data_IF_776055695141
#
_entry.id   IF_776055695141
#
_cell.length_a   1.000
_cell.length_b   1.000
_cell.length_c   1.000
_cell.angle_alpha   90.00
_cell.angle_beta   90.00
_cell.angle_gamma   90.00
#
_symmetry.space_group_name_H-M   'P 1'
#
loop_
_entity.id
_entity.type
_entity.pdbx_description
1 polymer ?
#
# COMPACT_ATOMS: atom_id res chain seq x y z
N UNK A 1 -15.78 10.17 -1.12
CA UNK A 1 -16.05 8.29 -0.57
C UNK A 1 -15.02 7.99 0.50
N UNK A 2 -15.34 7.26 1.67
CA UNK A 2 -14.83 6.61 2.43
C UNK A 2 -13.81 5.20 2.29
N UNK A 3 -12.33 5.43 2.05
CA UNK A 3 -12.22 4.31 1.48
C UNK A 3 -12.36 3.30 2.55
N UNK A 4 -12.20 3.63 3.85
CA UNK A 4 -13.59 1.93 4.77
C UNK A 4 -14.46 1.47 4.88
N UNK A 5 -14.83 2.01 4.18
CA UNK A 5 -16.75 1.89 3.65
C UNK A 5 -16.56 1.34 2.15
N UNK A 6 -16.17 1.34 1.66
CA UNK A 6 -16.31 1.05 0.11
C UNK A 6 -15.21 -0.26 -0.36
N UNK A 7 -14.77 -0.56 0.18
CA UNK A 7 -13.65 -1.50 -0.06
C UNK A 7 -14.08 -2.60 -0.72
N UNK A 8 -15.18 -2.61 -1.02
CA UNK A 8 -15.37 -3.82 -1.84
C UNK A 8 -15.15 -3.24 -3.55
N UNK A 9 -15.30 -1.33 -3.33
CA UNK A 9 -15.09 -1.03 -5.06
C UNK A 9 -13.73 -1.07 -5.00
N UNK A 10 -12.77 -0.95 -4.10
CA UNK A 10 -11.48 -0.57 -4.36
C UNK A 10 -10.27 -1.48 -3.75
N UNK A 11 -9.49 -1.52 -5.83
CA UNK A 11 -8.59 -2.27 -5.63
C UNK A 11 -6.94 -1.39 -5.73
N UNK A 12 -6.02 -2.17 -5.58
CA UNK A 12 -4.91 -1.50 -5.82
C UNK A 12 -4.11 -2.55 -6.42
N UNK A 13 -3.61 -1.43 -7.69
CA UNK A 13 -3.01 -2.06 -8.79
C UNK A 13 -1.59 -1.98 -8.45
N UNK A 14 -0.21 -2.69 -7.99
CA UNK A 14 1.51 -2.66 -7.95
C UNK A 14 1.87 -3.29 -9.06
N UNK A 15 2.50 -2.16 -10.15
CA UNK A 15 3.15 -2.86 -11.49
C UNK A 15 4.55 -1.83 -11.51
N UNK A 16 5.08 -2.76 -12.59
CA UNK A 16 6.38 -1.98 -13.04
C UNK A 16 6.28 -3.16 -14.79
N UNK A 17 6.93 -2.37 -15.75
CA UNK A 17 7.62 -3.00 -16.69
C UNK A 17 7.22 -4.44 -16.73
N UNK A 18 8.04 -5.06 -15.71
CA UNK A 18 8.46 -6.36 -15.46
C UNK A 18 7.37 -7.07 -14.91
N UNK A 19 6.03 -6.76 -15.02
CA UNK A 19 4.86 -7.28 -14.14
C UNK A 19 3.83 -6.70 -13.22
N UNK A 20 2.79 -6.82 -12.91
CA UNK A 20 1.91 -6.47 -12.32
C UNK A 20 0.85 -7.38 -11.17
N UNK A 21 0.33 -6.80 -10.35
CA UNK A 21 -0.56 -7.60 -9.47
C UNK A 21 -1.64 -6.62 -8.87
N UNK A 22 -2.53 -7.33 -9.07
CA UNK A 22 -3.91 -6.35 -8.66
C UNK A 22 -4.47 -6.95 -7.04
N UNK A 23 -4.47 -6.29 -5.94
CA UNK A 23 -4.79 -6.68 -4.56
C UNK A 23 -6.35 -6.75 -4.70
N UNK A 24 -6.88 -7.50 -4.44
CA UNK A 24 -8.13 -7.96 -4.33
C UNK A 24 -8.99 -6.85 -3.82
N UNK A 25 -8.83 -6.84 -2.34
CA UNK A 25 -10.00 -6.11 -1.83
C UNK A 25 -9.45 -4.96 -0.79
N UNK A 26 -7.90 -4.97 -0.80
CA UNK A 26 -7.33 -3.67 -0.28
C UNK A 26 -7.38 -3.68 1.43
N UNK A 27 -7.59 -5.10 1.90
CA UNK A 27 -7.72 -5.22 3.46
C UNK A 27 -6.23 -4.99 3.65
N UNK A 28 -5.32 -5.32 3.56
CA UNK A 28 -4.00 -4.88 4.24
C UNK A 28 -3.78 -3.12 4.34
N UNK A 29 -3.98 -3.09 3.10
CA UNK A 29 -4.05 -0.84 3.44
C UNK A 29 -4.98 -0.54 4.01
N UNK A 30 -6.10 -1.12 4.31
CA UNK A 30 -7.57 -0.40 5.51
C UNK A 30 -6.81 -1.25 6.71
N UNK A 31 -5.87 -1.77 6.56
CA UNK A 31 -5.79 -2.18 8.54
C UNK A 31 -4.58 -1.60 8.55
N UNK A 32 -3.86 -0.97 7.79
CA UNK A 32 -2.65 0.07 7.79
C UNK A 32 -2.71 0.94 8.05
N UNK A 33 -4.22 1.81 7.75
CA UNK A 33 -5.11 2.92 7.82
C UNK A 33 -5.24 2.61 9.15
N UNK A 34 -5.93 1.83 9.84
CA UNK A 34 -6.28 1.61 11.24
C UNK A 34 -5.29 1.30 11.89
N UNK A 35 -4.01 0.88 12.01
CA UNK A 35 -3.16 0.68 12.53
C UNK A 35 -2.33 2.14 13.04
N UNK A 36 -2.36 3.35 11.41
CA UNK A 36 -1.69 4.30 11.98
C UNK A 36 -2.44 5.54 12.71
N UNK A 37 -3.66 4.91 13.02
CA UNK A 37 -4.74 6.41 13.93
C UNK A 37 -4.58 5.38 15.17
N UNK A 38 -3.66 4.43 15.55
CA UNK A 38 -3.96 3.63 16.99
C UNK A 38 -2.72 4.75 17.61
N UNK A 39 -2.11 5.98 16.95
CA UNK A 39 -1.11 6.21 18.50
C UNK A 39 0.12 5.25 19.09
N UNK A 40 0.48 4.45 18.24
CA UNK A 40 1.53 3.86 18.69
C UNK A 40 2.33 4.53 18.87
N UNK A 41 3.64 4.01 20.23
CA UNK A 41 4.83 4.32 20.06
C UNK A 41 5.56 3.49 18.91
N UNK A 42 5.64 3.80 17.80
CA UNK A 42 6.99 3.33 17.24
C UNK A 42 8.31 4.01 16.72
N UNK A 43 8.97 3.58 16.79
CA UNK A 43 10.35 3.58 16.27
C UNK A 43 10.01 4.71 14.64
N UNK A 44 11.15 5.28 14.40
CA UNK A 44 10.97 6.80 13.59
C UNK A 44 10.98 5.57 11.92
N UNK A 45 11.70 5.06 12.09
CA UNK A 45 11.57 4.32 10.66
C UNK A 45 10.41 3.20 10.39
N UNK A 46 10.03 2.85 11.74
CA UNK A 46 8.75 1.74 11.18
C UNK A 46 7.60 2.62 11.47
N UNK A 47 7.69 3.74 11.90
CA UNK A 47 6.30 4.82 11.56
C UNK A 47 6.46 5.23 10.27
N UNK A 48 8.13 5.37 9.50
CA UNK A 48 7.66 5.91 8.15
C UNK A 48 7.18 4.75 7.50
N UNK A 49 7.58 2.96 7.67
CA UNK A 49 7.14 2.11 6.64
C UNK A 49 5.42 2.43 7.02
N UNK A 50 4.50 2.57 8.17
CA UNK A 50 3.13 2.30 8.21
C UNK A 50 2.78 3.98 7.36
N UNK A 51 3.27 5.00 7.99
CA UNK A 51 3.16 6.19 7.31
C UNK A 51 2.64 6.39 5.58
N UNK A 52 4.23 5.54 5.15
CA UNK A 52 4.00 5.36 3.70
C UNK A 52 2.98 4.40 2.89
N UNK A 53 2.54 3.71 3.75
CA UNK A 53 1.35 2.69 3.29
C UNK A 53 -0.01 3.09 3.58
N UNK A 54 0.14 4.22 4.68
CA UNK A 54 -1.44 4.52 4.98
C UNK A 54 -1.84 5.71 4.11
N UNK A 55 -0.65 6.39 3.66
CA UNK A 55 -1.14 7.76 2.40
C UNK A 55 -1.52 6.87 1.04
N UNK A 56 -1.27 5.62 0.99
CA UNK A 56 -2.01 5.22 -0.37
C UNK A 56 -3.31 5.71 -0.62
N UNK A 57 -4.33 5.40 0.08
CA UNK A 57 -5.67 5.81 0.16
C UNK A 57 -6.03 7.57 -0.15
N UNK A 58 -5.03 8.22 0.99
CA UNK A 58 -5.42 9.58 0.86
C UNK A 58 -4.70 10.40 -0.78
N UNK A 59 -4.14 9.49 -1.13
CA UNK A 59 -3.32 10.14 -2.42
C UNK A 59 -4.45 9.65 -3.26
N UNK A 60 -5.58 8.55 -3.24
CA UNK A 60 -6.68 8.19 -4.45
C UNK A 60 -7.89 9.34 -4.08
N UNK A 61 -8.27 9.19 -2.76
CA UNK A 61 -9.26 10.32 -2.30
C UNK A 61 -9.40 11.80 -1.86
N UNK A 62 -7.85 11.95 -1.40
CA UNK A 62 -7.28 13.11 -0.99
C UNK A 62 -6.81 14.31 -2.15
N UNK A 63 -7.97 15.70 -2.58
CA UNK A 63 -7.02 16.08 -3.63
C UNK A 63 -6.28 16.91 -2.60
N UNK A 64 -5.42 17.42 -3.72
CA UNK A 64 -3.89 17.76 -3.52
C UNK A 64 -2.68 17.29 -2.62
N UNK A 65 -2.97 16.07 -2.33
CA UNK A 65 -1.75 15.16 -2.07
C UNK A 65 -0.46 15.90 -2.72
N UNK A 66 0.35 15.79 -2.41
CA UNK A 66 1.55 15.88 -2.57
C UNK A 66 2.91 14.48 -2.31
N UNK A 67 3.57 14.65 -3.21
CA UNK A 67 4.69 13.73 -3.35
C UNK A 67 5.46 14.09 -1.76
N UNK A 68 5.53 12.62 -1.12
CA UNK A 68 5.99 12.72 0.68
C UNK A 68 6.23 11.18 0.96
N UNK A 69 6.22 10.74 2.17
CA UNK A 69 6.61 9.51 2.13
C UNK A 69 6.66 8.51 1.67
N UNK A 70 8.09 8.81 0.98
CA UNK A 70 8.38 7.46 0.13
C UNK A 70 8.10 7.52 -1.46
N UNK A 71 7.07 8.28 -1.56
CA UNK A 71 6.61 8.61 -2.93
C UNK A 71 6.96 9.92 -3.71
N UNK A 72 6.56 9.42 -4.79
CA UNK A 72 6.94 10.54 -6.03
C UNK A 72 5.47 10.02 -6.54
N UNK A 73 4.37 11.41 -6.23
CA UNK A 73 3.27 11.52 -7.35
C UNK A 73 3.15 12.12 -9.20
N UNK A 74 3.06 10.65 -9.49
CA UNK A 74 3.01 10.85 -10.47
C UNK A 74 1.84 11.47 -11.24
N UNK A 75 1.52 12.88 -12.31
CA UNK A 75 0.42 13.46 -12.31
C UNK A 75 -0.60 12.38 -13.49
N UNK A 76 -2.05 12.19 -13.61
CA UNK A 76 -2.71 11.42 -14.67
C UNK A 76 -2.21 12.00 -16.30
N UNK A 77 -2.46 11.19 -17.32
CA UNK A 77 -1.91 11.37 -18.67
C UNK A 77 -3.78 12.72 -18.53
N UNK A 78 -4.02 12.02 -18.40
CA UNK A 78 -5.39 13.28 -18.94
C UNK A 78 -6.51 13.09 -17.61
N UNK A 79 -7.44 14.38 -17.63
CA UNK A 79 -8.66 14.42 -16.27
C UNK A 79 -9.26 13.34 -16.06
N UNK A 80 -9.36 12.08 -16.76
CA UNK A 80 -10.31 10.93 -16.41
C UNK A 80 -9.49 10.01 -15.55
N UNK A 81 -8.16 9.83 -15.91
CA UNK A 81 -6.97 9.41 -15.23
C UNK A 81 -6.75 9.57 -13.31
N UNK A 82 -6.70 7.88 -12.86
CA UNK A 82 -6.34 8.61 -11.06
C UNK A 82 -4.28 9.15 -11.57
N UNK A 83 -3.98 9.78 -10.67
CA UNK A 83 -2.49 9.97 -10.46
C UNK A 83 -1.81 8.69 -9.92
N UNK A 84 -0.77 8.48 -9.77
CA UNK A 84 -0.03 7.25 -9.66
C UNK A 84 1.32 7.33 -8.81
N UNK A 85 1.44 6.58 -7.77
CA UNK A 85 2.37 7.04 -6.71
C UNK A 85 3.51 5.78 -7.48
N UNK A 86 4.43 6.17 -7.47
CA UNK A 86 5.74 5.94 -7.42
C UNK A 86 7.06 5.87 -6.74
N UNK A 87 8.06 4.07 -6.32
CA UNK A 87 8.30 4.25 -5.14
C UNK A 87 9.22 3.14 -5.93
N UNK A 88 10.83 3.48 -5.23
CA UNK A 88 12.09 2.15 -5.64
C UNK A 88 11.57 0.54 -5.01
N UNK A 89 11.61 -0.04 -5.55
CA UNK A 89 10.82 -1.72 -5.67
C UNK A 89 11.78 -2.03 -4.00
N UNK A 90 12.77 -1.73 -3.93
CA UNK A 90 13.09 -2.18 -2.38
C UNK A 90 12.99 -1.21 -1.23
N UNK A 91 12.61 -0.19 -1.89
CA UNK A 91 11.95 0.74 -0.50
C UNK A 91 9.92 0.60 0.16
N UNK A 92 9.65 0.01 -0.98
CA UNK A 92 8.18 -0.16 -1.01
C UNK A 92 8.18 -1.56 -0.48
N UNK A 93 9.34 -2.49 -0.89
CA UNK A 93 9.21 -4.06 -0.03
C UNK A 93 9.65 -3.42 1.40
N UNK A 94 10.31 -3.06 1.67
CA UNK A 94 11.09 -2.89 3.76
C UNK A 94 9.65 -2.42 3.98
N UNK A 95 9.27 -1.46 3.01
CA UNK A 95 7.57 -1.08 4.42
C UNK A 95 6.74 -1.54 4.49
N UNK A 96 6.19 -2.76 3.22
CA UNK A 96 5.53 -3.54 3.13
C UNK A 96 5.88 -4.92 4.39
N UNK A 97 7.38 -5.01 4.82
CA UNK A 97 7.71 -6.05 5.39
C UNK A 97 7.64 -5.59 6.84
N UNK A 98 7.88 -4.10 6.95
CA UNK A 98 7.91 -3.70 8.51
C UNK A 98 6.59 -3.47 9.02
N UNK A 99 5.17 -3.17 8.02
CA UNK A 99 4.10 -2.80 8.55
C UNK A 99 3.61 -4.27 8.68
N UNK A 100 3.86 -5.08 7.70
CA UNK A 100 3.27 -6.18 7.91
C UNK A 100 3.72 -7.12 9.02
N UNK A 101 4.83 -6.59 9.89
CA UNK A 101 5.67 -7.26 11.19
C UNK A 101 4.69 -6.60 12.35
N UNK A 102 4.50 -5.24 12.34
CA UNK A 102 3.64 -4.11 13.49
C UNK A 102 2.27 -4.87 13.09
N UNK A 103 1.61 -5.17 11.88
CA UNK A 103 0.04 -5.61 12.24
C UNK A 103 -0.02 -6.85 12.63
N UNK A 104 0.79 -7.54 12.61
CA UNK A 104 0.48 -8.89 13.06
C UNK A 104 0.85 -8.69 14.82
N UNK A 105 1.82 -7.76 15.16
CA UNK A 105 1.98 -8.11 16.52
C UNK A 105 0.34 -7.03 17.09
N UNK A 106 -0.08 -6.10 16.13
CA UNK A 106 -0.94 -5.73 16.54
C UNK A 106 -2.65 -6.14 15.91
N UNK A 107 -2.71 -7.49 15.71
CA UNK A 107 -3.85 -8.19 15.03
C UNK A 107 -4.90 -7.80 15.96
N UNK A 108 -5.03 -8.17 17.20
CA UNK A 108 -6.42 -8.64 18.07
C UNK A 108 -6.61 -6.84 18.20
N UNK A 109 -5.90 -5.86 18.74
CA UNK A 109 -6.30 -3.98 18.77
C UNK A 109 -6.95 -3.42 17.56
N UNK A 110 -6.46 -4.32 16.25
CA UNK A 110 -6.50 -3.71 14.87
C UNK A 110 -7.67 -4.28 14.22
N UNK A 111 -7.96 -5.45 14.80
CA UNK A 111 -9.43 -6.12 14.35
C UNK A 111 -9.38 -7.06 13.38
N UNK A 112 -8.49 -7.55 13.12
CA UNK A 112 -7.84 -8.67 11.94
C UNK A 112 -8.25 -10.06 11.90
N UNK A 113 -9.35 -10.37 11.30
CA UNK A 113 -9.63 -11.90 11.72
C UNK A 113 -8.84 -12.87 11.08
N UNK A 114 -8.47 -13.83 11.20
CA UNK A 114 -8.11 -15.10 11.07
C UNK A 114 -8.15 -15.22 9.47
N UNK A 115 -9.28 -15.10 8.78
CA UNK A 115 -9.61 -15.40 7.42
C UNK A 115 -8.28 -14.66 7.08
N UNK A 116 -8.55 -12.89 7.03
CA UNK A 116 -8.08 -11.99 6.55
C UNK A 116 -6.45 -11.79 6.26
N UNK A 117 -5.76 -12.66 7.61
CA UNK A 117 -4.60 -12.97 7.83
C UNK A 117 -4.16 -13.59 6.61
N UNK A 118 -4.88 -14.84 6.47
CA UNK A 118 -4.45 -15.58 5.26
C UNK A 118 -4.46 -14.83 3.51
N UNK A 119 -5.66 -14.58 3.55
CA UNK A 119 -5.94 -13.75 2.30
C UNK A 119 -5.07 -12.88 2.38
N UNK A 120 -4.20 -12.20 3.30
CA UNK A 120 -3.25 -10.73 2.80
C UNK A 120 -1.85 -11.24 2.86
N UNK A 121 -1.55 -12.69 3.46
CA UNK A 121 -0.26 -13.34 2.97
C UNK A 121 -0.04 -13.57 1.89
N UNK A 122 -1.71 -14.46 1.32
CA UNK A 122 -1.28 -14.81 -0.07
C UNK A 122 -1.05 -13.67 -1.17
N UNK A 123 -1.80 -12.57 -0.93
CA UNK A 123 -1.93 -11.45 -1.84
C UNK A 123 -0.25 -10.43 -1.58
N UNK A 124 0.45 -10.52 -0.31
CA UNK A 124 1.82 -9.75 0.10
C UNK A 124 2.67 -10.47 -0.61
N UNK A 125 2.86 -12.24 -0.62
CA UNK A 125 3.19 -12.68 -1.82
C UNK A 125 3.48 -12.71 -3.44
N UNK A 126 2.58 -12.57 -3.98
CA UNK A 126 2.50 -11.97 -5.11
C UNK A 126 2.75 -10.19 -5.41
N UNK A 127 2.51 -9.69 -4.31
CA UNK A 127 3.02 -8.16 -4.50
C UNK A 127 4.18 -8.09 -4.48
N UNK A 128 5.45 -9.13 -3.51
CA UNK A 128 6.46 -9.38 -3.36
C UNK A 128 7.53 -9.87 -4.42
N UNK A 129 6.78 -11.19 -5.25
CA UNK A 129 6.53 -11.13 -6.41
C UNK A 129 7.22 -10.24 -7.55
N UNK A 130 6.16 -9.03 -7.90
CA UNK A 130 6.23 -8.14 -8.89
C UNK A 130 7.32 -6.90 -8.12
N UNK A 131 7.74 -6.72 -6.72
CA UNK A 131 8.96 -6.37 -6.52
C UNK A 131 9.97 -6.95 -7.09
N UNK A 132 10.20 -7.87 -6.47
CA UNK A 132 11.66 -8.76 -6.89
C UNK A 132 11.74 -8.51 -8.42
N UNK A 133 11.10 -8.94 -9.36
CA UNK A 133 10.78 -8.89 -10.36
C UNK A 133 11.50 -7.16 -11.29
N UNK A 134 10.55 -6.39 -10.55
CA UNK A 134 11.18 -4.97 -11.00
C UNK A 134 12.43 -4.33 -10.33
N UNK A 135 12.85 -5.02 -8.96
CA UNK A 135 14.06 -4.66 -8.35
C UNK A 135 15.39 -5.53 -9.41
N UNK A 136 14.91 -6.87 -10.00
CA UNK A 136 16.24 -7.75 -11.03
C UNK A 136 15.84 -6.88 -12.21
N UNK A 137 14.99 -6.07 -12.87
CA UNK A 137 15.06 -5.41 -14.07
C UNK A 137 15.60 -3.65 -14.03
N UNK A 138 15.89 -3.39 -12.87
CA UNK A 138 15.84 -1.98 -12.64
C UNK A 138 15.05 -1.09 -12.76
N UNK A 139 13.46 -1.45 -12.65
CA UNK A 139 12.40 -0.65 -12.75
C UNK A 139 12.17 -0.42 -11.59
N UNK A 140 11.25 1.00 -11.55
CA UNK A 140 10.27 1.59 -10.31
C UNK A 140 9.40 0.72 -10.28
N UNK A 141 8.24 1.08 -9.45
CA UNK A 141 7.15 0.40 -9.46
C UNK A 141 6.24 1.59 -9.14
N UNK A 142 5.08 1.06 -9.63
CA UNK A 142 3.71 2.10 -9.74
C UNK A 142 2.80 1.49 -8.57
N UNK A 143 2.16 2.61 -7.91
CA UNK A 143 1.03 2.06 -7.40
C UNK A 143 -0.44 3.03 -7.75
N UNK A 144 -1.17 2.21 -8.11
CA UNK A 144 -2.39 2.81 -8.59
C UNK A 144 -3.64 2.25 -8.08
N UNK A 145 -4.76 3.45 -8.50
CA UNK A 145 -6.02 2.66 -7.59
C UNK A 145 -7.07 2.70 -9.25
N UNK A 146 -7.77 0.76 -8.82
CA UNK A 146 -8.43 0.55 -9.79
C UNK A 146 -9.79 0.13 -9.58
N UNK A 147 -10.91 0.85 -10.15
CA UNK A 147 -12.45 0.33 -9.36
C UNK A 147 -13.01 -0.65 -10.49
#
# INVERSE_FOLDING_TARGET
MDFNNDSNLVHVNVASPAGSYTVGNASFFRYIVRLSEMGLALRPADREAVEMLASIPHAFFDEGIASGNGWRIVPPASMQDWPVMEATPQRLRAALQTARRILWQNAAPVGVSAGDIVAIEEELDHVFGVLHSAEAAGFPVNVSYVS
#
